data_IF_138234461329
#
_entry.id   IF_138234461329
#
_cell.length_a   1.000
_cell.length_b   1.000
_cell.length_c   1.000
_cell.angle_alpha   90.00
_cell.angle_beta   90.00
_cell.angle_gamma   90.00
#
_symmetry.space_group_name_H-M   'P 1'
#
loop_
_entity.id
_entity.type
_entity.pdbx_description
1 polymer ?
#
# COMPACT_ATOMS: atom_id res chain seq x y z
N UNK A 1 -8.90 -4.68 -6.63
CA UNK A 1 -9.33 -3.19 -6.08
C UNK A 1 -8.11 -2.76 -4.58
N UNK A 2 -7.10 -1.65 -5.09
CA UNK A 2 -6.28 -1.33 -4.51
C UNK A 2 -6.05 -1.52 -2.77
N UNK A 3 -7.22 -1.20 -2.28
CA UNK A 3 -7.42 -0.76 -0.92
C UNK A 3 -7.21 -2.14 -0.47
N UNK A 4 -8.24 -3.19 -0.36
CA UNK A 4 -8.36 -4.79 -0.25
C UNK A 4 -7.05 -5.59 -0.15
N UNK A 5 -6.52 -4.95 -1.36
CA UNK A 5 -4.89 -5.77 -1.32
C UNK A 5 -3.94 -5.22 -0.26
N UNK A 6 -3.86 -3.89 -0.10
CA UNK A 6 -3.33 -3.18 1.00
C UNK A 6 -3.57 -3.67 2.44
N UNK A 7 -4.75 -3.19 2.54
CA UNK A 7 -5.21 -3.40 4.13
C UNK A 7 -5.19 -4.70 4.09
N UNK A 8 -5.14 -6.33 3.77
CA UNK A 8 -4.75 -6.95 3.84
C UNK A 8 -2.88 -7.63 3.96
N UNK A 9 -2.28 -6.94 3.78
CA UNK A 9 -0.97 -7.11 3.73
C UNK A 9 -0.56 -6.32 4.71
N UNK A 10 -1.35 -5.13 5.17
CA UNK A 10 -1.05 -4.78 6.65
C UNK A 10 -1.13 -5.40 7.54
N UNK A 11 -2.67 -6.47 7.35
CA UNK A 11 -3.55 -6.92 8.69
C UNK A 11 -2.85 -8.63 8.79
N UNK A 12 -2.07 -8.95 8.00
CA UNK A 12 -1.04 -10.08 7.96
C UNK A 12 0.60 -9.92 8.94
N UNK A 13 0.40 -8.25 8.98
CA UNK A 13 1.49 -8.31 9.81
C UNK A 13 1.33 -8.46 11.22
N UNK A 14 1.99 -9.18 12.01
CA UNK A 14 2.00 -9.55 13.54
C UNK A 14 2.01 -8.48 14.36
N UNK A 15 0.76 -7.72 14.78
CA UNK A 15 1.44 -6.48 15.78
C UNK A 15 0.12 -5.09 15.35
N UNK A 16 -0.23 -5.50 13.72
CA UNK A 16 -1.17 -4.81 13.78
C UNK A 16 -2.45 -5.25 13.70
N UNK A 17 -3.26 -4.45 14.07
CA UNK A 17 -4.55 -4.36 14.74
C UNK A 17 -5.56 -3.86 13.68
N UNK A 18 -5.12 -2.69 13.35
CA UNK A 18 -6.41 -2.33 11.74
C UNK A 18 -5.30 -1.99 11.12
N UNK A 19 -5.74 -1.61 9.81
CA UNK A 19 -5.53 -0.88 8.51
C UNK A 19 -6.72 -0.61 7.44
N UNK A 20 -6.75 0.40 7.35
CA UNK A 20 -7.83 1.53 6.26
C UNK A 20 -6.72 1.98 5.43
N UNK A 21 -7.45 1.64 3.98
CA UNK A 21 -6.39 2.73 3.09
C UNK A 21 -7.77 3.45 2.49
N UNK A 22 -7.69 4.42 2.33
CA UNK A 22 -8.25 5.52 1.79
C UNK A 22 -7.68 5.89 0.34
N UNK A 23 -8.83 5.63 -0.09
CA UNK A 23 -8.89 5.59 -1.73
C UNK A 23 -8.80 7.03 -2.08
N UNK A 24 -9.16 7.80 -1.66
CA UNK A 24 -9.19 9.26 -2.17
C UNK A 24 -7.97 10.61 -1.77
N UNK A 25 -7.90 9.95 -0.41
CA UNK A 25 -6.39 10.45 -0.03
C UNK A 25 -5.23 9.65 0.02
N UNK A 26 -5.25 8.50 -0.61
CA UNK A 26 -4.33 7.72 -0.95
C UNK A 26 -3.61 7.55 0.61
N UNK A 27 -4.30 7.52 1.66
CA UNK A 27 -3.25 7.37 2.95
C UNK A 27 -4.18 6.20 3.50
N UNK A 28 -3.13 5.65 4.45
CA UNK A 28 -3.13 4.24 5.00
C UNK A 28 -3.14 4.36 6.41
N UNK A 29 -4.28 4.35 7.11
CA UNK A 29 -4.21 4.65 8.34
C UNK A 29 -4.33 3.48 9.64
N UNK A 30 -3.21 3.08 10.17
CA UNK A 30 -2.96 1.92 11.20
C UNK A 30 -3.29 2.14 12.47
N UNK A 31 -3.39 1.05 12.81
CA UNK A 31 -3.19 0.77 14.43
C UNK A 31 -2.31 -0.45 14.87
N UNK A 32 -1.30 -0.46 15.43
CA UNK A 32 0.05 -1.24 15.55
C UNK A 32 0.28 -1.17 17.15
N UNK A 33 1.01 -2.21 17.43
CA UNK A 33 1.97 -2.53 18.81
C UNK A 33 2.99 -2.52 18.19
N UNK A 34 3.70 -0.93 18.57
CA UNK A 34 5.17 -0.68 18.08
C UNK A 34 6.01 -1.54 18.84
N UNK A 35 5.78 -1.91 19.72
CA UNK A 35 7.07 -3.29 20.83
C UNK A 35 6.70 -4.48 19.58
N UNK A 36 5.73 -4.75 18.62
CA UNK A 36 6.05 -5.91 17.49
C UNK A 36 5.98 -5.73 16.37
N UNK A 37 6.00 -4.61 16.21
CA UNK A 37 6.54 -4.36 14.55
C UNK A 37 6.71 -2.98 14.49
N UNK A 38 7.98 -2.51 13.39
CA UNK A 38 7.94 -1.27 13.11
C UNK A 38 6.90 -0.87 12.02
N UNK A 39 7.60 0.94 11.38
CA UNK A 39 6.54 1.01 10.05
C UNK A 39 7.29 0.59 8.95
N UNK A 40 8.28 0.49 8.94
CA UNK A 40 9.27 -0.17 8.19
C UNK A 40 9.05 -1.85 7.55
N UNK A 41 9.00 -2.06 8.48
CA UNK A 41 8.27 -3.89 8.55
C UNK A 41 7.21 -3.72 7.62
N UNK A 42 5.63 -2.48 8.46
CA UNK A 42 4.71 -2.30 7.55
C UNK A 42 4.92 -1.98 5.72
N UNK A 43 5.72 -0.67 6.19
CA UNK A 43 6.01 -0.42 4.35
C UNK A 43 6.67 -1.32 3.35
N UNK A 44 7.58 -2.10 3.83
CA UNK A 44 8.02 -3.31 3.14
C UNK A 44 7.06 -4.17 3.02
N UNK A 45 5.86 -4.40 4.18
CA UNK A 45 4.76 -5.62 3.40
C UNK A 45 3.78 -4.79 2.59
N UNK A 46 3.73 -3.61 2.62
CA UNK A 46 3.28 -3.19 1.31
C UNK A 46 3.92 -3.03 -0.13
N UNK A 47 5.04 -2.85 0.12
CA UNK A 47 5.97 -2.86 -1.48
C UNK A 47 6.07 -4.50 -1.69
N UNK A 48 5.95 -5.46 -0.67
CA UNK A 48 5.99 -6.46 -1.28
C UNK A 48 4.24 -6.93 -1.67
N UNK A 49 3.51 -6.38 -1.71
CA UNK A 49 2.29 -6.74 -2.55
C UNK A 49 2.23 -5.83 -3.92
N UNK A 50 3.20 -5.05 -4.35
CA UNK A 50 3.43 -4.38 -5.48
C UNK A 50 3.52 -2.70 -5.41
N UNK A 51 2.93 -2.19 -4.13
CA UNK A 51 2.75 -0.43 -4.42
C UNK A 51 3.51 0.02 -3.25
N UNK A 52 4.23 0.94 -4.12
CA UNK A 52 5.33 2.04 -3.66
C UNK A 52 4.70 2.89 -2.44
N UNK A 53 5.91 3.06 -1.68
CA UNK A 53 5.15 4.10 -0.31
C UNK A 53 6.67 4.98 -0.28
N UNK A 54 6.56 6.29 0.86
CA UNK A 54 7.13 7.07 0.45
C UNK A 54 8.57 6.17 1.48
N UNK A 55 9.77 6.09 0.61
CA UNK A 55 10.77 5.44 0.62
C UNK A 55 10.94 3.91 0.77
N UNK A 56 10.13 3.27 0.49
CA UNK A 56 10.00 1.98 -0.07
C UNK A 56 9.42 1.75 -1.46
N UNK A 57 10.14 0.85 -2.20
CA UNK A 57 9.68 0.89 -3.53
C UNK A 57 9.57 -0.34 -3.96
N UNK A 58 8.36 -0.64 -4.44
CA UNK A 58 8.28 -2.31 -4.88
C UNK A 58 8.79 -2.78 -5.87
N UNK A 59 9.54 -3.97 -6.07
CA UNK A 59 10.05 -5.05 -7.13
C UNK A 59 9.48 -4.76 -8.61
N UNK A 60 9.90 -4.40 -9.56
CA UNK A 60 8.81 -4.32 -10.69
C UNK A 60 7.96 -5.13 -11.12
N UNK A 61 8.74 -7.16 -10.90
CA UNK A 61 7.98 -8.26 -10.54
C UNK A 61 6.39 -7.86 -9.89
N UNK A 62 6.68 -7.36 -8.85
CA UNK A 62 5.53 -7.49 -8.02
C UNK A 62 4.81 -5.79 -8.12
N UNK A 63 5.04 -4.57 -8.60
CA UNK A 63 4.80 -4.03 -9.48
C UNK A 63 3.82 -4.04 -10.28
N UNK A 64 4.08 -5.22 -11.14
CA UNK A 64 3.62 -5.48 -12.70
C UNK A 64 2.31 -6.30 -12.73
N UNK A 65 2.40 -7.12 -11.71
CA UNK A 65 1.54 -7.91 -11.04
C UNK A 65 0.13 -7.31 -10.80
N UNK A 66 0.46 -5.84 -10.18
CA UNK A 66 -0.91 -5.03 -9.71
C UNK A 66 -2.06 -4.83 -11.15
N UNK A 67 -3.29 -4.97 -10.68
CA UNK A 67 -3.63 -4.39 -11.58
C UNK A 67 -3.63 -3.02 -12.55
N UNK A 68 -3.86 -2.43 -13.64
CA UNK A 68 -3.33 -1.33 -14.35
C UNK A 68 -3.76 -0.31 -13.51
N UNK A 69 -5.22 -0.35 -13.04
CA UNK A 69 -5.42 1.07 -12.15
C UNK A 69 -4.74 1.24 -10.86
N UNK A 70 -4.01 0.57 -10.57
CA UNK A 70 -3.01 0.70 -9.05
C UNK A 70 -1.58 1.05 -9.59
N UNK A 71 -1.01 1.03 -10.75
CA UNK A 71 0.36 1.47 -10.96
C UNK A 71 0.37 2.69 -11.36
N UNK A 72 0.26 3.35 -10.15
CA UNK A 72 0.51 4.80 -10.13
C UNK A 72 2.10 5.44 -9.98
N UNK A 73 2.83 4.42 -10.79
CA UNK A 73 4.17 5.03 -11.36
C UNK A 73 3.50 5.48 -12.51
N UNK A 74 2.62 5.29 -13.76
CA UNK A 74 2.49 5.95 -14.57
C UNK A 74 1.35 7.65 -14.60
N UNK A 75 1.99 7.98 -14.89
CA UNK A 75 1.21 9.69 -15.02
C UNK A 75 0.05 9.68 -15.29
N UNK A 76 -0.40 8.82 -16.13
CA UNK A 76 -1.97 8.98 -16.98
C UNK A 76 -2.88 8.25 -15.80
N UNK A 77 -2.36 7.01 -14.62
CA UNK A 77 -3.28 6.19 -13.75
C UNK A 77 -3.36 7.54 -13.08
N UNK A 78 -2.01 8.98 -12.66
CA UNK A 78 -2.31 9.26 -11.47
C UNK A 78 -3.12 10.64 -12.19
N UNK A 79 -3.21 10.51 -13.40
CA UNK A 79 -4.64 12.11 -13.68
C UNK A 79 -5.98 11.29 -13.49
N UNK A 80 -6.03 9.95 -14.05
CA UNK A 80 -7.21 9.78 -14.22
C UNK A 80 -7.85 9.78 -12.16
N UNK A 81 -6.87 9.63 -11.72
CA UNK A 81 -7.41 9.30 -10.50
C UNK A 81 -7.39 10.71 -9.25
N UNK A 82 -7.21 12.00 -10.12
CA UNK A 82 -7.36 13.40 -9.80
C UNK A 82 -8.41 13.80 -10.14
N UNK A 83 -9.19 13.39 -10.66
CA UNK A 83 -10.41 14.16 -11.80
C UNK A 83 -11.75 14.19 -10.94
N UNK A 84 -11.79 14.24 -9.11
CA UNK A 84 -12.78 13.54 -9.24
C UNK A 84 -13.28 14.61 -7.66
#
# INVERSE_FOLDING_TARGET
MCKKRIEKACLKVKGVKSAVWNVETHNLNLIFDERKVDITTIKSKVAQVGHDSKGFKATDEAYNDLHPCCKYRDEQIKADHKSN
#
